data_IF_018151402650
#
_entry.id   IF_018151402650
#
_cell.length_a   1.000
_cell.length_b   1.000
_cell.length_c   1.000
_cell.angle_alpha   90.00
_cell.angle_beta   90.00
_cell.angle_gamma   90.00
#
_symmetry.space_group_name_H-M   'P 1'
#
loop_
_entity.id
_entity.type
_entity.pdbx_description
1 polymer ?
#
# COMPACT_ATOMS: atom_id res chain seq x y z
N UNK A 1 -13.03 11.36 10.96
CA UNK A 1 -13.52 12.79 10.58
C UNK A 1 -14.12 13.27 9.42
N UNK A 2 -13.03 13.16 8.78
CA UNK A 2 -13.27 12.98 6.74
C UNK A 2 -14.46 12.41 6.25
N UNK A 3 -14.49 11.22 6.96
CA UNK A 3 -15.72 10.41 6.18
C UNK A 3 -17.07 11.31 6.89
N UNK A 4 -16.83 11.46 7.88
CA UNK A 4 -18.50 11.96 8.69
C UNK A 4 -18.82 13.09 8.30
N UNK A 5 -17.39 14.49 7.75
CA UNK A 5 -17.97 15.49 7.49
C UNK A 5 -18.21 15.38 5.88
N UNK A 6 -17.65 14.19 4.81
CA UNK A 6 -18.14 14.13 3.81
C UNK A 6 -19.74 13.42 3.62
N UNK A 7 -20.49 13.04 4.68
CA UNK A 7 -21.63 12.59 5.16
C UNK A 7 -22.51 14.35 5.59
N UNK A 8 -21.93 15.06 5.55
CA UNK A 8 -22.97 16.48 6.26
C UNK A 8 -22.87 16.36 7.46
N UNK A 9 -21.82 16.06 8.36
CA UNK A 9 -22.18 16.45 9.61
C UNK A 9 -21.23 16.80 10.02
N UNK A 10 -20.83 17.71 11.20
CA UNK A 10 -20.50 18.46 12.05
C UNK A 10 -19.37 17.74 13.11
N UNK A 11 -17.94 17.87 12.53
CA UNK A 11 -16.91 17.41 13.58
C UNK A 11 -16.10 18.08 14.10
N UNK A 12 -16.00 17.77 15.48
CA UNK A 12 -14.72 18.64 16.11
C UNK A 12 -13.60 17.57 16.01
N UNK A 13 -12.47 18.10 15.82
CA UNK A 13 -11.37 17.30 15.91
C UNK A 13 -10.48 17.85 17.33
N UNK A 14 -10.17 16.52 17.98
CA UNK A 14 -9.47 17.28 19.27
C UNK A 14 -7.83 16.25 19.40
N UNK A 15 -6.73 16.67 19.24
CA UNK A 15 -5.65 16.25 19.47
C UNK A 15 -4.68 16.68 20.41
N UNK A 16 -4.37 15.94 21.24
CA UNK A 16 -3.33 16.66 22.31
C UNK A 16 -2.08 16.63 21.94
N UNK A 17 -1.46 16.13 21.19
CA UNK A 17 0.39 16.27 20.80
C UNK A 17 0.14 16.68 19.42
N UNK A 18 -1.12 17.16 18.96
CA UNK A 18 -0.69 18.02 17.75
C UNK A 18 -1.14 16.28 16.12
N UNK A 19 -1.66 16.99 14.94
CA UNK A 19 -1.27 16.08 13.89
C UNK A 19 -0.31 14.94 13.86
N UNK A 20 -0.14 13.99 14.19
CA UNK A 20 0.98 13.12 13.54
C UNK A 20 2.52 12.82 14.42
N UNK A 21 2.04 13.54 16.06
CA UNK A 21 2.89 13.34 16.98
C UNK A 21 3.22 12.12 17.02
N UNK A 22 2.45 11.50 16.96
CA UNK A 22 2.31 9.55 17.64
C UNK A 22 2.60 8.87 16.17
N UNK A 23 2.55 7.58 15.86
CA UNK A 23 2.97 6.71 15.35
C UNK A 23 2.54 7.34 13.39
N UNK A 24 1.40 8.22 13.01
CA UNK A 24 0.82 8.40 12.00
C UNK A 24 1.86 9.29 11.14
N UNK A 25 2.92 9.97 12.39
CA UNK A 25 3.79 11.04 11.67
C UNK A 25 5.12 10.52 11.11
N UNK A 26 5.19 9.36 10.85
CA UNK A 26 6.43 8.30 10.05
C UNK A 26 6.77 9.08 8.89
N UNK A 27 7.82 9.44 8.21
CA UNK A 27 8.80 10.39 7.16
C UNK A 27 8.21 9.69 6.18
N UNK A 28 8.19 8.19 5.83
CA UNK A 28 7.60 7.77 4.70
C UNK A 28 6.43 6.40 5.11
N UNK A 29 5.36 5.96 4.83
CA UNK A 29 4.85 4.90 4.41
C UNK A 29 4.50 3.92 3.63
N UNK A 30 4.95 2.88 3.55
CA UNK A 30 4.85 1.80 2.69
C UNK A 30 3.60 1.23 2.91
N UNK A 31 2.64 1.47 1.89
CA UNK A 31 1.26 1.21 0.79
C UNK A 31 1.37 -0.25 0.46
N UNK A 32 1.33 -1.30 0.89
CA UNK A 32 1.25 -2.51 -0.39
C UNK A 32 0.27 -3.69 0.52
N UNK A 33 -0.71 -4.23 -0.73
CA UNK A 33 -1.16 -5.69 -0.11
C UNK A 33 -0.75 -6.16 1.09
N UNK A 34 -1.48 -7.05 2.21
CA UNK A 34 -1.09 -7.97 2.86
C UNK A 34 -2.16 -8.95 3.11
N UNK A 35 -1.22 -10.41 2.46
CA UNK A 35 -1.93 -11.77 2.42
C UNK A 35 -1.36 -12.33 3.00
N UNK A 36 -1.99 -13.81 3.40
CA UNK A 36 -1.27 -15.04 3.66
C UNK A 36 -0.81 -16.02 2.16
N UNK A 37 0.14 -16.96 2.80
CA UNK A 37 -0.03 -18.21 1.93
C UNK A 37 -1.05 -19.49 1.83
N UNK A 38 -2.13 -19.38 2.97
CA UNK A 38 -3.49 -19.93 3.39
C UNK A 38 -4.65 -19.18 3.39
N UNK A 39 -5.56 -18.40 2.61
CA UNK A 39 -6.44 -17.66 2.85
C UNK A 39 -6.90 -18.02 4.45
N UNK A 40 -7.29 -16.95 5.12
CA UNK A 40 -7.89 -16.44 6.02
C UNK A 40 -8.96 -15.50 6.04
N UNK A 41 -10.23 -15.49 6.70
CA UNK A 41 -10.77 -14.21 6.91
C UNK A 41 -10.17 -12.90 7.07
N UNK A 42 -8.97 -12.90 7.97
CA UNK A 42 -7.94 -11.63 8.07
C UNK A 42 -7.44 -11.35 6.69
N UNK A 43 -7.10 -12.22 5.16
CA UNK A 43 -6.30 -11.70 4.13
C UNK A 43 -7.70 -11.33 3.82
N UNK A 44 -8.92 -11.77 3.70
CA UNK A 44 -9.42 -11.07 2.64
C UNK A 44 -10.14 -9.50 3.59
N UNK A 45 -9.88 -9.48 4.78
CA UNK A 45 -9.93 -8.08 5.04
C UNK A 45 -8.65 -7.32 4.69
N UNK A 46 -7.95 -7.22 4.48
CA UNK A 46 -6.83 -6.80 4.01
C UNK A 46 -6.77 -6.37 2.77
N UNK A 47 -7.16 -7.06 2.31
CA UNK A 47 -7.07 -7.31 0.53
C UNK A 47 -8.09 -5.82 0.09
N UNK A 48 -9.47 -6.14 0.70
CA UNK A 48 -10.49 -5.32 1.06
C UNK A 48 -10.35 -4.25 0.85
N UNK A 49 -9.48 -4.06 2.25
CA UNK A 49 -9.37 -2.70 2.98
C UNK A 49 -8.28 -1.69 1.91
N UNK A 50 -7.26 -2.68 1.29
CA UNK A 50 -6.03 -1.96 0.44
C UNK A 50 -6.39 -1.92 -0.93
N UNK A 51 -7.25 -2.68 -1.64
CA UNK A 51 -7.99 -2.13 -2.73
C UNK A 51 -9.47 -0.60 -2.51
N UNK A 52 -9.78 -0.74 -1.51
CA UNK A 52 -10.48 0.62 -1.06
C UNK A 52 -9.20 1.46 -0.52
N UNK A 53 -8.81 1.16 0.10
CA UNK A 53 -7.46 2.45 -0.19
C UNK A 53 -7.21 2.82 -0.93
N UNK A 54 -6.68 1.93 -2.06
CA UNK A 54 -5.70 2.48 -2.95
C UNK A 54 -6.49 3.49 -4.22
N UNK A 55 -7.79 3.23 -3.92
CA UNK A 55 -8.40 3.74 -5.18
C UNK A 55 -8.80 4.99 -4.42
N UNK A 56 -9.41 4.95 -3.11
CA UNK A 56 -9.28 6.09 -2.40
C UNK A 56 -8.36 7.21 -2.14
N UNK A 57 -7.05 6.72 -1.98
CA UNK A 57 -5.84 7.48 -2.05
C UNK A 57 -5.31 8.44 -3.78
N UNK A 58 -5.75 7.50 -4.42
CA UNK A 58 -5.69 7.73 -6.01
C UNK A 58 -6.87 9.13 -6.36
N UNK A 59 -7.97 8.78 -5.38
CA UNK A 59 -9.28 10.05 -5.49
C UNK A 59 -8.98 11.05 -4.99
N UNK A 60 -8.32 11.39 -3.65
CA UNK A 60 -8.19 12.37 -2.46
C UNK A 60 -6.64 13.11 -3.16
N UNK A 61 -5.73 12.16 -3.97
CA UNK A 61 -4.54 12.93 -4.68
C UNK A 61 -5.24 13.95 -5.68
N UNK A 62 -5.92 13.91 -6.41
CA UNK A 62 -6.52 14.43 -7.82
C UNK A 62 -6.93 16.12 -7.44
N UNK A 63 -6.96 16.56 -6.18
CA UNK A 63 -6.90 17.76 -5.51
C UNK A 63 -6.00 18.37 -4.37
N UNK A 64 -5.09 16.81 -4.44
CA UNK A 64 -4.18 17.41 -3.74
C UNK A 64 -3.04 17.96 -4.10
N UNK A 65 -2.09 19.27 -3.31
CA UNK A 65 -1.17 20.28 -3.93
C UNK A 65 -0.03 20.11 -2.81
N UNK A 66 1.16 20.01 -2.23
CA UNK A 66 1.51 18.44 -3.29
C UNK A 66 0.75 17.27 -3.11
N UNK A 67 1.17 15.88 -3.80
CA UNK A 67 0.69 15.11 -3.68
C UNK A 67 1.03 13.90 -2.33
N UNK A 68 0.47 13.20 -1.89
CA UNK A 68 0.28 12.97 -1.15
C UNK A 68 1.10 10.94 -1.01
N UNK A 69 0.77 10.71 -2.24
CA UNK A 69 0.97 9.12 -2.46
C UNK A 69 1.78 9.04 -4.00
N UNK A 70 2.61 8.32 -3.50
CA UNK A 70 3.97 7.79 -4.69
C UNK A 70 3.57 6.50 -5.07
N UNK A 71 2.70 6.23 -5.89
CA UNK A 71 2.27 4.69 -6.39
C UNK A 71 3.69 4.15 -7.53
N UNK A 72 4.70 4.54 -7.06
CA UNK A 72 5.51 3.78 -8.12
C UNK A 72 5.82 2.10 -7.90
N UNK A 73 4.83 1.59 -7.39
CA UNK A 73 5.15 0.15 -6.91
C UNK A 73 6.12 -0.13 -6.21
N UNK A 74 5.80 -1.09 -5.84
CA UNK A 74 6.77 -2.08 -4.59
C UNK A 74 7.30 -3.15 -4.89
N UNK A 75 8.32 -3.56 -4.75
CA UNK A 75 9.25 -5.11 -5.17
C UNK A 75 9.40 -5.72 -3.51
N UNK A 76 8.60 -6.87 -3.66
CA UNK A 76 8.26 -7.68 -2.43
C UNK A 76 9.36 -8.89 -2.82
N UNK A 77 10.62 -8.93 -2.15
CA UNK A 77 11.90 -10.17 -2.44
C UNK A 77 11.60 -11.40 -1.86
N UNK A 78 11.59 -12.42 -2.37
CA UNK A 78 12.01 -13.57 -1.70
C UNK A 78 13.53 -13.57 -0.84
N UNK A 79 13.25 -14.19 0.04
CA UNK A 79 14.81 -14.26 0.88
C UNK A 79 15.27 -15.76 0.61
N UNK A 80 14.48 -16.52 0.90
CA UNK A 80 14.91 -18.43 0.75
C UNK A 80 14.16 -18.54 -0.82
N UNK A 81 14.67 -20.07 -1.01
CA UNK A 81 14.12 -20.73 -2.05
C UNK A 81 12.48 -21.48 -1.04
N UNK A 82 12.25 -21.71 0.34
CA UNK A 82 10.94 -21.65 0.45
C UNK A 82 10.23 -20.62 0.82
N UNK A 83 10.43 -19.45 0.55
CA UNK A 83 9.69 -17.95 0.31
C UNK A 83 9.45 -17.78 -0.78
N UNK A 84 10.52 -18.01 -1.98
CA UNK A 84 10.51 -18.29 -3.53
C UNK A 84 8.98 -19.32 -3.83
N UNK A 85 9.35 -20.45 -3.36
CA UNK A 85 8.31 -21.60 -3.57
C UNK A 85 7.19 -21.25 -2.91
N UNK A 86 7.02 -20.27 -1.59
CA UNK A 86 5.14 -19.53 -0.85
C UNK A 86 4.88 -18.75 -2.23
N UNK A 87 5.86 -17.82 -3.17
CA UNK A 87 5.69 -16.44 -3.84
C UNK A 87 4.83 -17.34 -5.04
N UNK A 88 5.17 -18.09 -5.79
CA UNK A 88 4.65 -19.40 -7.01
C UNK A 88 3.45 -19.51 -6.29
N UNK A 89 3.02 -20.08 -5.36
CA UNK A 89 1.60 -20.95 -5.12
C UNK A 89 0.77 -19.93 -4.58
N UNK A 90 1.08 -18.45 -4.12
CA UNK A 90 0.31 -17.69 -4.03
C UNK A 90 -0.22 -16.45 -5.45
N UNK A 91 0.81 -16.64 -6.40
CA UNK A 91 0.92 -15.71 -7.25
C UNK A 91 -0.52 -17.11 -8.40
N UNK A 92 0.00 -18.30 -8.05
CA UNK A 92 -1.14 -19.25 -9.18
C UNK A 92 -2.31 -19.22 -8.60
N UNK A 93 -2.50 -18.76 -7.34
CA UNK A 93 -4.37 -18.29 -7.13
C UNK A 93 -4.57 -17.11 -7.50
N UNK A 94 -3.77 -16.00 -7.52
CA UNK A 94 -3.90 -14.49 -8.41
C UNK A 94 -5.22 -14.08 -6.85
N UNK A 95 -4.73 -13.65 -5.56
CA UNK A 95 -5.30 -13.42 -4.86
C UNK A 95 -6.04 -11.88 -5.02
N UNK A 96 -5.27 -10.68 -6.10
CA UNK A 96 -6.02 -9.73 -6.20
C UNK A 96 -5.83 -9.39 -7.35
N UNK A 97 -7.05 -8.68 -7.80
CA UNK A 97 -7.34 -8.33 -9.63
C UNK A 97 -6.19 -8.22 -10.33
N UNK A 98 -6.22 -8.25 -11.57
CA UNK A 98 -5.07 -8.08 -12.53
C UNK A 98 -4.57 -6.86 -12.64
N UNK A 99 -3.13 -6.46 -12.42
CA UNK A 99 -2.07 -5.02 -12.52
C UNK A 99 -2.16 -4.50 -11.03
N UNK A 100 -2.86 -5.72 -10.25
CA UNK A 100 -2.14 -5.18 -8.89
C UNK A 100 -1.00 -5.91 -8.16
N UNK A 101 -0.64 -7.85 -9.12
CA UNK A 101 0.25 -8.49 -8.15
C UNK A 101 1.01 -9.35 -9.85
N UNK A 102 2.06 -9.06 -9.68
CA UNK A 102 3.31 -9.89 -10.46
C UNK A 102 4.12 -10.70 -9.93
N UNK A 103 4.56 -11.61 -10.43
CA UNK A 103 6.02 -12.41 -10.35
C UNK A 103 6.71 -12.27 -11.32
N UNK A 104 8.00 -11.39 -10.59
CA UNK A 104 8.78 -11.46 -11.48
C UNK A 104 10.30 -12.42 -11.21
N UNK A 105 10.71 -13.00 -12.14
CA UNK A 105 11.71 -14.20 -12.23
C UNK A 105 13.25 -13.41 -11.77
N UNK A 106 13.79 -14.21 -10.94
CA UNK A 106 14.97 -13.48 -10.84
C UNK A 106 15.75 -12.41 -11.38
N UNK A 107 16.20 -13.88 -12.82
CA UNK A 107 16.89 -13.22 -14.12
C UNK A 107 16.09 -11.80 -14.12
N UNK A 108 14.75 -11.55 -14.60
CA UNK A 108 14.61 -10.20 -14.93
C UNK A 108 14.06 -9.20 -13.87
N UNK A 109 15.06 -9.64 -12.92
CA UNK A 109 14.32 -8.65 -11.71
C UNK A 109 15.62 -7.57 -11.70
N UNK A 110 16.59 -7.50 -12.35
CA UNK A 110 17.87 -6.93 -12.26
C UNK A 110 17.54 -5.65 -13.27
N UNK A 111 16.86 -5.61 -13.88
CA UNK A 111 16.52 -4.39 -15.20
C UNK A 111 15.39 -3.83 -14.10
N UNK A 112 14.90 -3.94 -12.99
CA UNK A 112 13.75 -3.25 -12.63
C UNK A 112 14.57 -2.83 -11.48
N UNK A 113 14.85 -3.57 -10.56
CA UNK A 113 15.70 -3.79 -9.20
C UNK A 113 16.93 -2.93 -9.10
N UNK A 114 17.87 -2.98 -10.37
CA UNK A 114 19.21 -2.22 -10.28
C UNK A 114 20.04 -2.81 -9.99
N UNK A 115 19.63 -4.37 -9.23
CA UNK A 115 20.89 -5.14 -8.66
C UNK A 115 20.35 -6.70 -9.04
N UNK A 116 21.69 -7.40 -8.59
CA UNK A 116 21.04 -9.09 -9.12
C UNK A 116 20.51 -9.60 -7.41
N UNK A 117 19.58 -9.52 -7.45
CA UNK A 117 18.90 -10.21 -6.08
C UNK A 117 18.95 -12.18 -5.79
N UNK A 118 19.15 -13.03 -7.16
CA UNK A 118 18.99 -14.27 -6.62
C UNK A 118 17.56 -15.00 -6.83
N UNK A 119 16.77 -14.26 -6.13
CA UNK A 119 15.47 -14.93 -5.56
C UNK A 119 14.34 -13.69 -6.63
N UNK A 120 13.37 -14.84 -6.95
CA UNK A 120 12.03 -13.88 -7.49
C UNK A 120 11.19 -12.74 -6.86
N UNK A 121 10.67 -11.67 -6.85
CA UNK A 121 9.76 -10.91 -6.17
C UNK A 121 8.25 -11.06 -6.59
N UNK A 122 7.38 -10.12 -5.85
CA UNK A 122 6.28 -9.92 -6.33
C UNK A 122 6.67 -8.62 -6.25
N UNK A 123 6.12 -7.79 -7.81
CA UNK A 123 5.96 -6.47 -7.95
C UNK A 123 4.16 -6.24 -7.89
N UNK A 124 4.04 -4.90 -7.25
CA UNK A 124 2.80 -4.71 -6.44
C UNK A 124 2.62 -2.85 -7.34
N UNK A 125 2.50 -3.35 -8.54
CA UNK A 125 2.63 -2.25 -9.42
C UNK A 125 1.70 -0.93 -8.99
N UNK A 126 0.92 -0.74 -8.05
CA UNK A 126 -0.26 0.07 -7.20
C UNK A 126 0.08 0.33 -6.06
N UNK A 127 1.21 -0.54 -5.74
CA UNK A 127 1.80 -0.04 -4.00
C UNK A 127 2.77 1.25 -4.42
N UNK A 128 2.91 1.57 -3.00
CA UNK A 128 3.90 2.42 -3.30
C UNK A 128 3.86 3.85 -1.85
N UNK A 129 4.51 4.44 -1.73
CA UNK A 129 4.70 5.18 -0.72
C UNK A 129 4.18 6.65 -0.13
N UNK A 130 3.65 6.82 0.52
CA UNK A 130 2.49 7.56 1.52
C UNK A 130 3.52 8.72 2.16
N UNK A 131 3.62 9.69 2.07
CA UNK A 131 3.48 10.88 3.07
C UNK A 131 2.93 11.65 3.94
N UNK A 132 2.92 10.93 4.84
CA UNK A 132 1.60 10.85 6.19
C UNK A 132 1.33 12.19 6.49
N UNK A 133 2.34 13.67 6.47
CA UNK A 133 1.88 14.37 7.00
C UNK A 133 0.90 15.32 5.94
N UNK A 134 1.37 15.22 4.54
CA UNK A 134 0.79 15.63 3.46
C UNK A 134 -0.75 14.87 3.59
N UNK A 135 -1.06 13.73 3.73
CA UNK A 135 -2.31 12.90 3.92
C UNK A 135 -2.74 13.67 5.38
N UNK A 136 -2.65 13.56 6.44
CA UNK A 136 -3.41 14.24 7.70
C UNK A 136 -3.89 15.61 7.11
N UNK A 137 -2.63 16.41 6.66
CA UNK A 137 -3.25 18.00 6.02
C UNK A 137 -4.37 17.61 5.32
N UNK A 138 -4.49 16.94 4.39
CA UNK A 138 -5.50 16.69 3.35
C UNK A 138 -6.85 16.02 4.06
N UNK A 139 -6.64 15.52 4.92
CA UNK A 139 -7.44 14.57 6.00
C UNK A 139 -8.51 15.68 6.67
N UNK A 140 -7.74 16.63 6.84
CA UNK A 140 -8.22 17.41 8.30
C UNK A 140 -8.25 19.00 7.92
N UNK A 141 -8.25 19.44 6.29
CA UNK A 141 -8.60 20.65 6.02
C UNK A 141 -10.21 20.66 6.07
N UNK A 142 -10.47 22.15 6.29
CA UNK A 142 -11.59 22.44 6.50
C UNK A 142 -11.73 22.70 4.77
#
# INVERSE_FOLDING_TARGET
AYALKRKGLTVQLVDGEGLGAGASGNPAALFMPRFSINPTPEDDFHIAAYLYAEREMRNLQRDAAPPFFDPRGVLQFARTDAEASRFEKIAARAPLPEGHLELIAAHDLSAIAGFETGFPAFLFPRAGVIDPRGLLRHLTQE
#
